data_IF_756035334808
#
_entry.id   IF_756035334808
#
_cell.length_a   1.000
_cell.length_b   1.000
_cell.length_c   1.000
_cell.angle_alpha   90.00
_cell.angle_beta   90.00
_cell.angle_gamma   90.00
#
_symmetry.space_group_name_H-M   'P 1'
#
loop_
_entity.id
_entity.type
_entity.pdbx_description
1 polymer ?
#
# COMPACT_ATOMS: atom_id res chain seq x y z
N UNK A 1 25.46 -13.21 -46.77
CA UNK A 1 26.23 -12.12 -46.19
C UNK A 1 25.80 -12.45 -45.03
N UNK A 2 26.20 -12.85 -43.66
CA UNK A 2 25.80 -13.48 -42.40
C UNK A 2 26.21 -12.31 -41.48
N UNK A 3 25.06 -11.65 -40.85
CA UNK A 3 25.60 -10.71 -40.01
C UNK A 3 25.29 -11.25 -38.75
N UNK A 4 26.48 -11.72 -38.26
CA UNK A 4 26.61 -12.62 -36.48
C UNK A 4 26.64 -10.71 -35.94
N UNK A 5 25.72 -10.41 -35.20
CA UNK A 5 25.72 -9.81 -33.63
C UNK A 5 26.03 -10.22 -32.98
N UNK A 6 27.22 -10.38 -32.43
CA UNK A 6 28.18 -10.82 -31.42
C UNK A 6 27.31 -10.92 -29.82
N UNK A 7 27.23 -11.86 -29.16
CA UNK A 7 26.72 -12.04 -27.59
C UNK A 7 27.36 -11.44 -26.81
N UNK A 8 28.20 -10.24 -26.93
CA UNK A 8 29.53 -9.65 -25.86
C UNK A 8 28.60 -8.11 -25.40
N UNK A 9 27.71 -7.78 -25.58
CA UNK A 9 26.79 -6.11 -25.50
C UNK A 9 26.16 -7.18 -24.00
N UNK A 10 25.47 -8.23 -24.00
CA UNK A 10 25.00 -8.45 -22.52
C UNK A 10 25.85 -8.35 -21.06
N UNK A 11 27.14 -8.03 -21.28
CA UNK A 11 27.81 -8.07 -20.07
C UNK A 11 28.63 -7.04 -19.40
N UNK A 12 27.70 -5.84 -20.14
CA UNK A 12 28.14 -4.74 -19.28
C UNK A 12 27.50 -4.45 -17.88
N UNK A 13 28.33 -5.41 -17.15
CA UNK A 13 28.58 -4.83 -15.70
C UNK A 13 26.92 -4.59 -14.77
N UNK A 14 26.47 -5.83 -14.37
CA UNK A 14 25.39 -5.58 -12.64
C UNK A 14 26.43 -4.38 -12.03
N UNK A 15 26.33 -3.49 -12.00
CA UNK A 15 26.92 -3.05 -10.89
C UNK A 15 26.89 -3.62 -8.99
N UNK A 16 28.23 -3.99 -8.73
CA UNK A 16 27.87 -4.76 -7.34
C UNK A 16 27.60 -3.84 -6.13
N UNK A 17 25.70 -4.11 -6.48
CA UNK A 17 25.17 -3.52 -5.14
C UNK A 17 25.69 -3.00 -3.52
N UNK A 18 25.93 -2.23 -3.21
CA UNK A 18 26.73 -1.90 -1.96
C UNK A 18 26.03 -3.08 -0.97
N UNK A 19 26.88 -3.30 -0.52
CA UNK A 19 26.23 -4.76 1.20
C UNK A 19 26.27 -3.44 2.31
N UNK A 20 25.18 -4.31 2.79
CA UNK A 20 24.62 -3.44 4.34
C UNK A 20 24.53 -5.21 5.33
N UNK A 21 24.68 -4.62 6.30
CA UNK A 21 24.81 -5.96 7.41
C UNK A 21 23.50 -6.38 7.65
N UNK A 22 22.71 -7.55 8.10
CA UNK A 22 21.73 -7.63 8.45
C UNK A 22 21.49 -7.54 9.72
N UNK A 23 22.27 -6.73 10.58
CA UNK A 23 22.01 -5.81 11.92
C UNK A 23 21.57 -4.77 11.79
N UNK A 24 22.05 -3.76 10.60
CA UNK A 24 21.66 -2.61 10.16
C UNK A 24 20.26 -2.27 9.41
N UNK A 25 19.72 -3.44 8.52
CA UNK A 25 19.01 -3.64 7.45
C UNK A 25 18.87 -4.96 7.16
N UNK A 26 17.80 -5.89 7.54
CA UNK A 26 17.89 -7.51 6.69
C UNK A 26 17.22 -7.37 5.14
N UNK A 27 18.36 -8.07 4.26
CA UNK A 27 17.97 -8.22 3.10
C UNK A 27 16.53 -8.43 2.31
N UNK A 28 15.69 -9.05 3.21
CA UNK A 28 14.29 -9.56 3.14
C UNK A 28 13.65 -9.18 4.49
N UNK A 29 12.33 -9.14 4.14
CA UNK A 29 11.15 -8.77 4.93
C UNK A 29 11.08 -9.58 6.15
N UNK A 30 10.24 -9.26 7.04
CA UNK A 30 10.45 -9.92 8.67
C UNK A 30 9.41 -11.43 8.36
N UNK A 31 8.47 -11.65 7.56
CA UNK A 31 7.77 -12.32 7.20
C UNK A 31 8.43 -13.33 6.38
N UNK A 32 8.93 -13.25 5.80
CA UNK A 32 10.26 -14.34 4.59
C UNK A 32 11.62 -14.84 6.10
N UNK A 33 11.62 -13.99 6.70
CA UNK A 33 12.64 -14.23 7.98
C UNK A 33 11.99 -14.96 8.78
N UNK A 34 10.68 -14.90 9.17
CA UNK A 34 9.69 -15.81 9.93
C UNK A 34 10.12 -17.43 9.62
N UNK A 35 10.58 -17.67 8.28
CA UNK A 35 10.39 -19.22 7.58
C UNK A 35 11.70 -19.83 8.36
N UNK A 36 12.56 -19.38 8.87
CA UNK A 36 13.44 -20.18 9.69
C UNK A 36 13.28 -20.52 10.89
N UNK A 37 12.27 -19.50 11.89
CA UNK A 37 12.37 -19.94 13.18
C UNK A 37 10.59 -21.01 13.05
N UNK A 38 10.12 -20.84 12.51
CA UNK A 38 8.63 -21.66 11.78
C UNK A 38 9.13 -22.64 12.09
N UNK A 39 10.14 -23.16 11.19
CA UNK A 39 10.42 -24.46 10.97
C UNK A 39 10.89 -24.90 12.09
N UNK A 40 12.07 -24.81 12.40
CA UNK A 40 12.12 -24.91 13.89
C UNK A 40 10.95 -25.55 15.12
N UNK A 41 9.80 -24.35 15.03
CA UNK A 41 8.77 -24.81 15.40
C UNK A 41 7.85 -25.95 15.35
N UNK A 42 7.58 -26.11 13.67
CA UNK A 42 7.04 -27.33 13.27
C UNK A 42 7.04 -28.30 13.08
N UNK A 43 8.83 -28.15 12.96
CA UNK A 43 9.60 -29.68 12.70
C UNK A 43 10.22 -30.18 14.23
N UNK A 44 10.85 -29.57 14.85
CA UNK A 44 11.12 -29.67 16.04
C UNK A 44 10.79 -29.34 17.35
N UNK A 45 9.64 -28.92 17.60
CA UNK A 45 9.18 -28.19 19.37
C UNK A 45 9.99 -26.94 19.38
N UNK A 46 10.65 -26.01 18.98
CA UNK A 46 11.36 -25.26 19.41
C UNK A 46 12.82 -25.32 20.51
N UNK A 47 12.98 -26.61 19.57
CA UNK A 47 14.82 -27.22 19.98
C UNK A 47 15.52 -26.49 19.52
N UNK A 48 16.58 -26.17 20.04
CA UNK A 48 17.65 -25.93 18.90
C UNK A 48 18.30 -26.98 18.36
N UNK A 49 18.42 -26.27 16.93
CA UNK A 49 18.59 -27.22 15.78
C UNK A 49 19.55 -27.26 14.89
N UNK A 50 20.34 -28.59 14.70
CA UNK A 50 21.60 -27.69 13.56
C UNK A 50 21.26 -27.18 12.44
N UNK A 51 22.04 -26.52 11.90
CA UNK A 51 21.30 -25.43 10.30
C UNK A 51 20.99 -26.69 9.40
N UNK A 52 21.88 -27.92 8.98
CA UNK A 52 21.54 -28.88 8.21
C UNK A 52 20.02 -29.59 8.18
N UNK A 53 19.79 -29.67 9.72
CA UNK A 53 17.62 -30.07 10.10
C UNK A 53 17.30 -29.35 9.29
N UNK A 54 17.61 -27.98 10.24
CA UNK A 54 16.42 -26.53 9.45
C UNK A 54 16.75 -26.07 7.67
N UNK A 55 17.73 -26.58 7.10
CA UNK A 55 17.68 -27.12 5.49
C UNK A 55 16.72 -27.76 5.16
N UNK A 56 16.48 -28.81 5.50
CA UNK A 56 16.32 -30.16 5.33
C UNK A 56 15.00 -30.12 5.90
N UNK A 57 14.09 -29.82 6.88
CA UNK A 57 12.58 -29.02 6.94
C UNK A 57 12.26 -28.63 6.18
N UNK A 58 13.32 -27.15 5.22
CA UNK A 58 12.99 -26.05 4.29
C UNK A 58 12.94 -26.71 3.04
N UNK A 59 13.42 -27.94 2.93
CA UNK A 59 13.32 -28.46 1.54
C UNK A 59 14.35 -27.20 0.80
N UNK A 60 15.98 -27.18 1.49
CA UNK A 60 16.93 -26.02 0.86
C UNK A 60 18.08 -26.64 0.93
N UNK A 61 18.91 -25.92 0.55
CA UNK A 61 20.34 -26.33 -0.04
C UNK A 61 20.66 -25.39 1.57
N UNK A 62 21.60 -26.39 2.37
CA UNK A 62 22.09 -25.32 3.54
C UNK A 62 23.37 -24.56 3.25
N UNK A 63 24.06 -24.84 1.85
CA UNK A 63 24.77 -24.30 1.08
C UNK A 63 24.48 -22.47 0.56
N UNK A 64 22.61 -22.86 -0.16
CA UNK A 64 22.31 -21.87 -0.57
C UNK A 64 21.92 -20.50 -0.17
N UNK A 65 22.85 -19.80 -0.99
CA UNK A 65 22.54 -18.32 -0.88
C UNK A 65 21.12 -17.61 -0.10
N UNK A 66 19.93 -18.18 -0.13
CA UNK A 66 18.49 -17.95 -0.02
C UNK A 66 19.06 -18.45 1.50
N UNK A 67 18.83 -19.94 2.01
CA UNK A 67 18.82 -20.21 3.02
C UNK A 67 19.87 -19.42 4.34
N UNK A 68 21.22 -18.99 3.43
CA UNK A 68 21.88 -17.77 4.63
C UNK A 68 21.71 -16.62 4.42
N UNK A 69 20.72 -16.21 3.68
CA UNK A 69 20.22 -14.78 3.50
C UNK A 69 19.24 -15.21 4.69
N UNK A 70 17.93 -15.65 4.54
CA UNK A 70 17.08 -16.41 5.35
C UNK A 70 17.36 -16.00 7.23
N UNK A 71 18.45 -17.12 7.33
CA UNK A 71 19.10 -16.87 9.11
C UNK A 71 19.83 -16.02 9.20
N UNK A 72 20.50 -15.16 8.18
CA UNK A 72 21.10 -13.49 8.25
C UNK A 72 20.13 -12.54 8.97
N UNK A 73 18.94 -12.77 8.18
CA UNK A 73 17.67 -12.07 8.44
C UNK A 73 16.90 -12.13 9.72
N UNK A 74 17.06 -13.09 10.01
CA UNK A 74 16.56 -14.10 11.03
C UNK A 74 16.58 -13.40 12.26
N UNK A 75 18.27 -13.63 12.18
CA UNK A 75 19.04 -12.70 13.23
C UNK A 75 18.90 -11.38 13.08
N UNK A 76 18.65 -10.70 12.46
CA UNK A 76 19.05 -9.28 12.14
C UNK A 76 17.23 -8.38 12.84
N UNK A 77 16.40 -9.36 13.02
CA UNK A 77 15.16 -8.91 13.28
C UNK A 77 14.82 -9.93 14.65
N UNK A 78 15.96 -10.26 15.16
CA UNK A 78 16.25 -10.84 16.50
C UNK A 78 15.14 -11.95 17.05
N UNK A 79 14.56 -12.95 15.88
CA UNK A 79 14.22 -14.27 16.00
C UNK A 79 14.69 -15.80 16.25
N UNK A 80 16.04 -15.19 15.77
CA UNK A 80 16.69 -16.87 15.93
C UNK A 80 18.56 -15.82 16.59
N UNK A 81 19.00 -17.23 17.32
CA UNK A 81 20.48 -16.93 17.62
C UNK A 81 20.85 -18.42 16.85
N UNK A 82 21.74 -17.89 16.50
CA UNK A 82 22.62 -18.48 15.62
C UNK A 82 22.38 -18.79 14.05
N UNK A 83 23.17 -18.56 13.08
CA UNK A 83 23.53 -18.42 11.85
C UNK A 83 24.09 -19.47 11.19
N UNK A 84 23.88 -19.86 9.88
CA UNK A 84 23.93 -20.73 9.03
C UNK A 84 25.10 -22.09 9.29
N UNK A 85 26.16 -21.37 9.81
CA UNK A 85 27.71 -21.94 10.12
C UNK A 85 27.78 -22.19 11.68
N UNK A 86 26.74 -21.56 12.73
CA UNK A 86 26.84 -22.04 13.84
C UNK A 86 26.70 -23.40 14.04
N UNK A 87 27.05 -23.99 15.27
CA UNK A 87 26.20 -25.05 15.77
C UNK A 87 25.06 -25.49 15.40
N UNK A 88 24.29 -24.65 16.59
CA UNK A 88 22.50 -24.74 16.53
C UNK A 88 22.17 -23.44 16.46
N UNK A 89 20.99 -23.34 15.78
CA UNK A 89 20.07 -22.18 15.52
C UNK A 89 18.87 -22.66 16.59
N UNK A 90 18.66 -21.39 17.29
CA UNK A 90 17.69 -21.24 18.92
C UNK A 90 16.62 -20.33 18.50
N UNK A 91 15.16 -20.23 18.41
CA UNK A 91 14.74 -19.12 18.99
C UNK A 91 14.76 -18.36 20.10
N UNK A 92 14.94 -17.30 19.75
CA UNK A 92 15.35 -16.08 20.61
C UNK A 92 13.83 -15.70 21.73
N UNK A 93 13.73 -15.25 22.70
CA UNK A 93 12.94 -15.02 23.99
C UNK A 93 11.61 -14.37 23.12
N UNK A 94 12.19 -13.37 22.00
CA UNK A 94 11.55 -13.23 20.89
C UNK A 94 10.70 -13.47 20.05
N UNK A 95 11.45 -14.81 18.90
CA UNK A 95 10.70 -15.12 18.49
C UNK A 95 10.26 -16.34 19.06
N UNK A 96 9.79 -16.30 20.13
CA UNK A 96 8.99 -17.29 20.91
C UNK A 96 7.82 -16.94 21.17
N UNK A 97 7.99 -15.26 21.53
CA UNK A 97 6.64 -15.15 21.40
C UNK A 97 5.87 -14.53 20.04
N UNK A 98 6.77 -14.64 19.12
CA UNK A 98 5.90 -14.16 18.29
C UNK A 98 5.43 -15.47 17.76
N UNK A 99 6.01 -16.90 17.31
CA UNK A 99 5.58 -18.19 16.99
C UNK A 99 4.60 -18.84 18.27
N UNK A 100 4.95 -19.01 19.69
CA UNK A 100 4.39 -19.70 20.62
C UNK A 100 3.94 -18.78 21.49
N UNK A 101 2.90 -17.95 21.10
CA UNK A 101 2.35 -16.96 22.14
C UNK A 101 1.55 -17.67 23.44
N UNK A 102 1.93 -17.06 24.76
CA UNK A 102 1.15 -17.48 25.56
C UNK A 102 0.08 -16.42 26.09
N UNK A 103 0.08 -15.71 25.87
CA UNK A 103 -0.55 -14.38 26.22
C UNK A 103 -1.98 -14.18 25.06
N UNK A 104 -2.95 -13.51 24.69
CA UNK A 104 -3.32 -13.00 23.23
C UNK A 104 -2.93 -11.75 23.33
N UNK A 105 -2.06 -11.74 22.28
CA UNK A 105 -2.30 -10.18 21.13
C UNK A 105 -0.22 -10.07 21.79
N UNK A 106 0.02 -10.94 22.26
CA UNK A 106 1.69 -10.78 22.60
C UNK A 106 2.57 -10.75 20.82
N UNK A 107 1.87 -12.02 20.58
CA UNK A 107 2.28 -11.94 18.93
C UNK A 107 2.56 -10.56 18.11
N UNK A 108 1.67 -10.07 17.66
CA UNK A 108 1.58 -8.77 17.52
C UNK A 108 2.47 -7.47 17.82
N UNK A 109 2.50 -7.81 19.38
CA UNK A 109 3.66 -7.23 20.06
C UNK A 109 5.31 -7.70 19.63
N UNK A 110 5.24 -8.43 19.82
CA UNK A 110 6.85 -9.14 19.25
C UNK A 110 6.85 -8.77 18.33
N UNK A 111 6.05 -9.24 16.93
CA UNK A 111 5.76 -8.70 15.48
C UNK A 111 6.67 -7.34 15.30
N UNK A 112 6.12 -6.11 16.10
CA UNK A 112 6.39 -4.65 16.24
C UNK A 112 7.19 -4.36 16.77
N UNK A 113 8.11 -5.70 17.66
CA UNK A 113 9.20 -4.77 18.43
C UNK A 113 10.22 -5.78 17.42
N UNK A 114 10.32 -7.08 16.96
CA UNK A 114 11.19 -7.37 15.53
C UNK A 114 11.57 -6.24 14.34
N UNK A 115 10.30 -5.63 14.36
CA UNK A 115 10.36 -4.81 13.00
C UNK A 115 11.32 -3.39 13.38
N UNK A 116 11.55 -3.55 14.54
CA UNK A 116 11.98 -2.06 15.30
C UNK A 116 13.79 -2.69 15.79
N UNK A 117 14.07 -3.82 15.41
CA UNK A 117 15.39 -4.49 15.99
C UNK A 117 16.80 -3.63 15.31
N UNK A 118 16.39 -3.78 13.58
CA UNK A 118 17.42 -3.27 12.70
C UNK A 118 17.65 -2.07 13.06
N UNK A 119 18.44 -1.65 13.05
CA UNK A 119 19.35 -0.19 13.32
C UNK A 119 18.46 1.08 12.57
N UNK A 120 18.84 0.78 10.96
CA UNK A 120 18.03 1.42 10.13
C UNK A 120 16.52 1.49 9.97
N UNK A 121 15.78 0.63 10.76
CA UNK A 121 14.40 0.37 10.67
C UNK A 121 13.96 0.94 12.01
N UNK A 122 14.42 0.57 13.15
CA UNK A 122 14.18 1.46 14.43
C UNK A 122 14.48 3.29 14.05
N UNK A 123 15.38 3.59 13.28
CA UNK A 123 15.83 5.16 12.96
C UNK A 123 14.72 5.44 11.92
N UNK A 124 14.16 4.89 11.10
CA UNK A 124 13.45 5.30 10.12
C UNK A 124 11.83 5.49 10.82
N UNK A 125 11.23 4.27 11.71
CA UNK A 125 10.02 4.34 12.04
C UNK A 125 10.10 4.77 13.40
N UNK A 126 10.79 5.99 14.05
CA UNK A 126 11.21 6.30 15.47
C UNK A 126 10.93 8.39 14.68
N UNK A 127 11.43 7.84 13.67
CA UNK A 127 11.98 9.64 13.09
C UNK A 127 10.38 9.68 12.70
N UNK A 128 9.63 8.71 12.09
CA UNK A 128 8.46 9.41 11.36
C UNK A 128 7.00 9.11 12.45
N UNK A 129 7.61 8.47 13.66
CA UNK A 129 5.71 7.93 14.35
C UNK A 129 5.13 9.32 14.70
N UNK A 130 4.02 9.07 14.82
CA UNK A 130 3.02 10.05 14.40
C UNK A 130 2.78 10.84 13.63
N UNK A 131 3.64 11.06 12.85
CA UNK A 131 3.86 11.74 11.16
C UNK A 131 3.69 10.90 10.31
N UNK A 132 3.23 11.97 9.13
CA UNK A 132 2.69 11.34 7.70
C UNK A 132 3.70 10.75 7.00
N UNK A 133 3.73 9.22 6.85
CA UNK A 133 4.36 8.59 5.74
C UNK A 133 5.04 9.87 4.60
N UNK A 134 6.72 9.62 4.49
CA UNK A 134 7.55 10.73 3.67
C UNK A 134 7.15 10.22 2.46
N UNK A 135 7.22 11.02 1.43
CA UNK A 135 7.08 10.85 0.10
C UNK A 135 8.48 9.96 -0.27
N UNK A 136 8.30 9.12 -1.19
CA UNK A 136 9.55 8.05 -1.50
C UNK A 136 10.81 8.96 -1.24
N UNK A 137 11.05 10.29 -2.32
CA UNK A 137 12.08 10.72 -2.77
C UNK A 137 12.56 11.01 -1.12
N UNK A 138 11.91 12.43 -0.30
CA UNK A 138 12.07 12.38 0.88
C UNK A 138 13.08 11.04 1.43
N UNK A 139 12.11 10.17 2.05
CA UNK A 139 12.49 8.66 2.29
C UNK A 139 13.79 8.07 2.34
N UNK A 140 14.02 8.26 0.48
CA UNK A 140 15.26 8.13 0.10
C UNK A 140 16.53 8.97 0.98
N UNK A 141 16.13 9.92 0.81
CA UNK A 141 17.47 10.91 1.17
C UNK A 141 17.27 10.81 2.66
N UNK A 142 16.38 10.52 3.39
CA UNK A 142 16.55 10.00 4.99
C UNK A 142 17.41 9.13 4.87
N UNK A 143 17.32 8.10 4.44
CA UNK A 143 17.85 6.39 4.40
C UNK A 143 18.99 7.04 4.13
N UNK A 144 19.52 7.79 3.37
CA UNK A 144 20.74 7.93 2.83
C UNK A 144 21.56 8.54 4.30
N UNK A 145 21.02 10.06 5.13
CA UNK A 145 21.32 9.75 5.95
C UNK A 145 21.82 8.81 7.35
N UNK A 146 20.98 8.08 6.94
CA UNK A 146 21.37 6.87 8.52
C UNK A 146 22.14 5.67 7.38
N UNK A 147 23.23 6.29 6.76
CA UNK A 147 24.18 5.39 6.19
C UNK A 147 23.79 4.51 5.07
N UNK A 148 22.78 4.33 4.39
CA UNK A 148 22.07 3.43 3.28
C UNK A 148 22.70 4.03 1.89
N UNK A 149 23.32 2.99 1.64
CA UNK A 149 24.05 3.42 0.15
C UNK A 149 23.28 3.89 -0.73
N UNK A 150 23.32 5.29 -1.55
CA UNK A 150 22.41 5.06 -2.30
C UNK A 150 21.32 4.26 -3.05
N UNK A 151 22.28 3.82 -4.19
CA UNK A 151 21.86 2.14 -4.85
C UNK A 151 20.77 1.65 -3.80
N UNK A 152 20.83 1.51 -2.81
CA UNK A 152 19.72 0.59 -1.75
C UNK A 152 19.06 1.59 -1.09
N UNK A 153 18.90 2.86 -1.18
CA UNK A 153 17.52 3.36 -0.55
C UNK A 153 16.24 3.40 -0.93
N UNK A 154 16.16 2.99 -2.09
CA UNK A 154 14.84 2.27 -2.73
C UNK A 154 14.46 1.14 -2.43
N UNK A 155 15.29 0.32 -2.44
CA UNK A 155 14.72 -1.09 -2.19
C UNK A 155 14.55 -1.55 -0.55
N UNK A 156 15.66 -0.82 0.13
CA UNK A 156 15.28 -0.59 1.76
C UNK A 156 14.22 0.20 2.08
N UNK A 157 13.76 1.21 1.45
CA UNK A 157 12.14 2.12 1.90
C UNK A 157 10.73 1.21 1.05
N UNK A 158 11.29 0.47 0.16
CA UNK A 158 10.06 -0.43 -0.47
C UNK A 158 9.95 -2.15 1.00
N UNK A 159 11.03 -1.96 1.66
CA UNK A 159 11.27 -3.26 2.68
C UNK A 159 10.98 -2.45 3.76
N UNK A 160 10.68 -1.38 4.07
CA UNK A 160 10.80 -0.78 5.11
C UNK A 160 9.03 -0.58 4.94
N UNK A 161 8.33 -0.12 4.12
CA UNK A 161 7.12 0.16 4.23
C UNK A 161 6.52 -1.72 4.05
N UNK A 162 7.12 -2.48 3.72
CA UNK A 162 6.09 -3.34 3.50
C UNK A 162 5.99 -4.64 4.83
N UNK A 163 7.09 -3.88 5.40
CA UNK A 163 7.06 -4.36 7.02
C UNK A 163 6.34 -3.63 7.83
N UNK A 164 6.34 -2.40 7.95
CA UNK A 164 5.28 -1.80 8.37
C UNK A 164 4.20 -1.84 8.22
N UNK A 165 2.91 -2.28 6.59
CA UNK A 165 2.24 -2.63 6.93
C UNK A 165 2.14 -4.28 7.27
N UNK A 166 3.00 -5.09 7.35
CA UNK A 166 3.15 -6.66 8.19
C UNK A 166 2.56 -5.90 9.74
N UNK A 167 3.35 -5.56 10.19
CA UNK A 167 3.06 -5.21 11.84
C UNK A 167 2.14 -4.23 12.22
N UNK A 168 1.47 -3.37 11.17
CA UNK A 168 0.69 -2.42 11.59
C UNK A 168 1.17 -0.95 12.36
N UNK A 169 2.24 -0.62 11.52
CA UNK A 169 2.83 0.71 11.96
C UNK A 169 2.36 1.62 11.06
N UNK A 170 1.34 1.19 9.99
CA UNK A 170 0.51 2.14 9.00
C UNK A 170 -0.81 2.41 9.60
N UNK A 171 -0.62 3.37 9.86
CA UNK A 171 -2.34 4.22 10.19
C UNK A 171 -2.90 5.24 9.07
N UNK A 172 -3.97 4.68 8.71
CA UNK A 172 -4.64 5.68 7.71
C UNK A 172 -5.44 6.50 8.35
N UNK A 173 -5.76 7.53 8.13
CA UNK A 173 -6.22 8.91 8.90
C UNK A 173 -6.65 9.58 7.39
N UNK A 174 -8.24 9.43 7.15
CA UNK A 174 -8.72 9.74 5.60
C UNK A 174 -7.81 9.53 4.68
N UNK A 175 -6.93 9.76 4.13
CA UNK A 175 -6.05 9.46 2.66
C UNK A 175 -4.52 9.56 2.61
N UNK A 176 -4.01 9.44 4.31
CA UNK A 176 -2.82 9.88 4.33
C UNK A 176 -2.35 8.65 5.33
N UNK A 177 -1.51 7.70 4.69
CA UNK A 177 -0.96 7.07 6.02
C UNK A 177 0.28 8.19 6.63
N UNK A 178 -0.35 7.37 8.28
CA UNK A 178 1.16 7.86 9.05
C UNK A 178 1.56 6.71 9.95
N UNK A 179 2.73 6.86 10.43
CA UNK A 179 3.81 5.70 10.85
C UNK A 179 3.34 6.26 12.27
N UNK A 180 2.84 4.87 12.38
CA UNK A 180 2.58 4.46 14.14
C UNK A 180 2.57 3.21 14.57
N UNK A 181 3.69 3.80 15.50
CA UNK A 181 4.60 2.84 16.04
C UNK A 181 4.16 1.95 17.05
N UNK A 182 2.74 3.07 17.93
CA UNK A 182 1.94 2.29 18.87
C UNK A 182 2.54 3.15 20.29
N UNK A 183 3.50 4.01 20.43
CA UNK A 183 4.28 4.65 21.72
C UNK A 183 3.29 5.07 22.02
N UNK A 184 2.86 5.70 23.31
CA UNK A 184 2.04 6.62 23.67
C UNK A 184 2.49 8.00 23.42
N UNK A 185 2.32 8.91 22.50
CA UNK A 185 2.45 10.48 21.87
C UNK A 185 3.06 11.14 23.24
N UNK A 186 4.24 11.55 23.17
CA UNK A 186 4.88 11.82 24.59
C UNK A 186 4.66 13.58 23.74
N UNK A 187 3.87 13.72 24.39
CA UNK A 187 3.69 15.31 23.78
C UNK A 187 4.65 16.15 24.41
N UNK A 188 4.62 17.18 23.33
CA UNK A 188 5.83 18.30 23.61
C UNK A 188 7.52 17.67 24.37
N UNK A 189 8.23 17.77 23.72
CA UNK A 189 9.85 18.91 23.60
C UNK A 189 10.73 18.49 22.00
N UNK A 190 10.63 19.28 21.53
CA UNK A 190 11.98 19.58 20.08
C UNK A 190 12.55 18.92 19.73
N UNK A 191 13.02 19.09 18.45
CA UNK A 191 14.02 19.19 17.51
C UNK A 191 13.37 19.23 15.91
N UNK A 192 13.61 20.26 15.16
CA UNK A 192 13.45 20.94 14.38
C UNK A 192 12.59 20.64 13.01
N UNK A 193 11.71 21.94 12.85
CA UNK A 193 10.82 21.77 11.65
C UNK A 193 11.85 22.60 10.55
N UNK A 194 12.21 21.48 9.62
CA UNK A 194 12.38 22.32 8.64
C UNK A 194 11.19 22.82 8.14
N UNK A 195 10.92 24.24 7.97
CA UNK A 195 10.59 25.19 7.14
C UNK A 195 10.71 25.25 5.96
N UNK A 196 9.61 25.07 5.18
CA UNK A 196 9.63 25.46 3.92
C UNK A 196 9.06 26.31 3.52
N UNK A 197 9.61 27.37 3.31
CA UNK A 197 10.12 29.08 3.24
C UNK A 197 9.04 29.07 1.91
N UNK A 198 7.40 29.44 1.65
CA UNK A 198 6.95 30.78 0.77
C UNK A 198 6.24 31.58 1.21
N UNK A 199 6.50 32.73 0.34
CA UNK A 199 6.25 33.65 1.29
C UNK A 199 4.72 34.24 1.14
N UNK A 200 3.79 34.97 1.79
CA UNK A 200 2.78 35.48 1.48
C UNK A 200 2.88 36.91 2.99
N UNK A 201 2.81 37.80 1.89
CA UNK A 201 2.88 39.45 2.15
C UNK A 201 2.03 39.62 3.99
N UNK A 202 2.53 40.38 4.02
CA UNK A 202 1.96 41.37 5.17
C UNK A 202 0.14 41.68 5.36
N UNK A 203 -0.42 41.46 6.72
CA UNK A 203 -0.67 42.72 7.72
C UNK A 203 -1.14 42.52 8.87
N UNK A 204 -0.93 43.57 9.37
CA UNK A 204 -0.92 43.86 10.67
C UNK A 204 -2.16 44.19 11.34
N UNK A 205 -1.94 43.84 13.04
CA UNK A 205 -2.65 44.33 13.95
C UNK A 205 -2.70 43.64 15.22
N UNK A 206 -2.14 44.64 16.07
CA UNK A 206 -1.54 44.26 17.19
C UNK A 206 -2.77 44.23 18.29
N UNK A 207 -1.78 44.24 19.91
CA UNK A 207 -3.09 44.39 20.94
C UNK A 207 -3.45 43.02 21.87
N UNK A 208 -2.87 42.18 22.68
CA UNK A 208 -2.01 43.18 23.64
C UNK A 208 -3.29 42.79 24.93
N UNK A 209 -3.54 41.82 25.92
CA UNK A 209 -2.99 41.91 27.08
C UNK A 209 -3.13 40.76 27.83
N UNK A 210 -2.40 40.63 28.99
CA UNK A 210 -1.35 40.94 30.20
C UNK A 210 -2.53 40.21 31.39
N UNK A 211 -2.52 38.75 31.94
CA UNK A 211 -2.91 39.34 33.40
C UNK A 211 -2.93 38.03 34.31
N UNK A 212 -1.55 37.38 34.85
CA UNK A 212 -1.04 36.86 35.97
C UNK A 212 -2.13 36.25 36.91
N UNK A 213 -1.83 34.78 37.44
CA UNK A 213 -1.15 34.73 39.17
C UNK A 213 -2.06 33.70 39.76
N UNK A 214 -1.81 32.66 40.22
CA UNK A 214 -1.92 32.38 41.56
C UNK A 214 -1.48 30.69 42.01
N UNK A 215 -0.32 30.49 42.28
CA UNK A 215 -0.22 29.14 42.86
C UNK A 215 -1.14 29.04 44.16
N UNK A 216 -2.20 27.59 44.40
CA UNK A 216 -1.07 26.89 45.65
C UNK A 216 -2.28 25.32 45.53
N UNK A 217 -0.86 24.29 46.03
CA UNK A 217 -1.21 22.97 46.61
C UNK A 217 -2.28 22.38 47.04
N UNK A 218 -2.53 21.12 46.88
CA UNK A 218 -3.25 20.39 47.80
C UNK A 218 -3.85 18.84 47.00
N UNK A 219 -3.06 17.73 47.69
CA UNK A 219 -3.74 16.53 47.27
C UNK A 219 -4.54 15.84 48.14
N UNK A 220 -5.44 15.31 47.38
CA UNK A 220 -6.21 13.60 48.36
C UNK A 220 -6.79 12.97 47.44
N UNK A 221 -6.65 11.67 47.06
CA UNK A 221 -7.50 10.45 46.66
C UNK A 221 -8.91 10.52 47.17
N UNK A 222 -9.73 10.06 46.17
CA UNK A 222 -10.88 9.46 46.46
C UNK A 222 -11.46 8.88 44.98
N UNK A 223 -11.60 7.54 45.29
CA UNK A 223 -12.05 6.57 44.20
C UNK A 223 -13.58 7.46 44.18
N UNK A 224 -14.06 7.93 42.74
CA UNK A 224 -15.49 7.58 42.06
C UNK A 224 -15.44 7.33 40.87
N UNK A 225 -16.79 5.91 41.23
CA UNK A 225 -16.93 4.82 40.29
C UNK A 225 -17.87 5.68 39.09
N UNK A 226 -17.42 5.11 37.84
CA UNK A 226 -17.68 5.84 36.78
C UNK A 226 -19.06 4.58 36.19
N UNK A 227 -20.67 5.12 35.83
CA UNK A 227 -21.17 3.80 35.24
C UNK A 227 -21.44 3.96 33.92
N UNK A 228 -21.48 2.47 33.60
CA UNK A 228 -21.05 2.21 32.00
C UNK A 228 -22.26 2.87 30.70
N UNK A 229 -21.03 3.36 29.64
CA UNK A 229 -21.68 4.25 28.26
C UNK A 229 -22.39 2.99 27.73
N UNK A 230 -23.60 3.01 26.96
CA UNK A 230 -24.92 2.73 26.53
C UNK A 230 -23.86 2.39 24.75
N UNK A 231 -24.84 1.06 24.32
CA UNK A 231 -23.67 0.69 23.12
C UNK A 231 -24.24 2.07 22.15
N UNK A 232 -23.41 2.35 20.95
CA UNK A 232 -23.21 3.07 20.20
C UNK A 232 -24.81 2.60 18.88
N UNK A 233 -25.68 3.26 18.73
CA UNK A 233 -26.43 3.03 17.25
C UNK A 233 -25.36 3.11 16.13
N UNK A 234 -26.28 1.94 14.89
CA UNK A 234 -25.65 2.07 13.93
C UNK A 234 -25.87 2.90 12.96
N UNK A 235 -24.64 3.32 12.02
CA UNK A 235 -24.45 4.24 11.74
C UNK A 235 -25.50 4.48 10.03
N UNK A 236 -26.74 5.45 10.01
CA UNK A 236 -27.54 5.73 8.93
C UNK A 236 -26.84 6.04 7.76
N UNK A 237 -27.15 6.00 6.27
CA UNK A 237 -26.81 5.38 4.78
C UNK A 237 -26.79 6.69 4.61
N UNK A 238 -25.90 7.16 3.76
CA UNK A 238 -25.42 8.39 3.24
C UNK A 238 -25.92 8.76 1.89
N UNK A 239 -26.72 10.27 1.92
CA UNK A 239 -27.16 10.48 0.56
C UNK A 239 -26.39 9.75 -0.32
N UNK A 240 -27.59 9.43 -1.95
CA UNK A 240 -27.11 9.06 -2.81
C UNK A 240 -26.98 9.91 -4.00
N UNK A 241 -25.91 10.18 -4.83
CA UNK A 241 -24.95 11.10 -5.39
C UNK A 241 -25.62 10.49 -7.04
N UNK A 242 -26.25 11.45 -7.55
CA UNK A 242 -26.71 11.42 -8.84
C UNK A 242 -25.80 11.13 -10.06
N UNK A 243 -24.66 11.07 -9.95
CA UNK A 243 -23.52 11.75 -10.70
C UNK A 243 -23.10 9.99 -11.42
N UNK A 244 -22.63 9.98 -12.55
CA UNK A 244 -21.75 8.44 -13.05
C UNK A 244 -20.43 9.45 -13.31
N UNK A 245 -19.51 8.48 -12.71
CA UNK A 245 -18.02 8.51 -13.05
C UNK A 245 -18.04 7.85 -14.27
N UNK A 246 -16.90 8.15 -15.58
CA UNK A 246 -16.50 7.48 -16.74
C UNK A 246 -15.15 7.48 -16.39
N UNK A 247 -14.77 6.11 -16.55
CA UNK A 247 -12.88 6.03 -16.27
C UNK A 247 -12.69 5.13 -17.37
N UNK A 248 -11.58 5.30 -18.30
CA UNK A 248 -11.02 5.23 -19.51
C UNK A 248 -9.58 4.76 -19.40
N UNK A 249 -9.21 3.62 -20.38
CA UNK A 249 -7.94 3.72 -20.70
C UNK A 249 -7.38 5.05 -21.93
N UNK A 250 -5.99 4.44 -22.87
CA UNK A 250 -5.35 5.47 -23.51
C UNK A 250 -6.23 5.89 -24.25
N UNK A 251 -6.94 4.79 -24.88
CA UNK A 251 -7.71 4.95 -26.33
C UNK A 251 -9.05 5.41 -25.75
N UNK A 252 -9.30 6.87 -26.18
CA UNK A 252 -10.27 7.82 -25.82
C UNK A 252 -11.61 7.48 -26.93
N UNK A 253 -11.75 6.77 -28.06
CA UNK A 253 -12.75 6.65 -29.30
C UNK A 253 -13.97 5.77 -28.14
N UNK A 254 -13.99 4.73 -27.68
CA UNK A 254 -14.97 4.17 -26.58
C UNK A 254 -15.46 5.11 -25.81
N UNK A 255 -14.86 5.74 -24.85
CA UNK A 255 -15.04 6.71 -23.96
C UNK A 255 -15.92 7.81 -24.61
N UNK A 256 -15.52 8.53 -25.62
CA UNK A 256 -15.74 9.66 -26.18
C UNK A 256 -17.87 9.21 -27.26
N UNK A 257 -17.43 7.78 -27.29
CA UNK A 257 -19.29 7.10 -27.68
C UNK A 257 -19.71 7.30 -26.54
N UNK A 258 -19.42 6.28 -25.16
CA UNK A 258 -20.22 6.17 -24.08
C UNK A 258 -20.72 7.96 -24.10
N UNK A 259 -19.99 9.17 -24.06
CA UNK A 259 -19.95 10.30 -23.45
C UNK A 259 -21.49 10.20 -23.84
N UNK A 260 -20.98 10.57 -25.44
CA UNK A 260 -22.17 10.94 -26.35
C UNK A 260 -23.78 10.39 -25.69
N UNK A 261 -23.71 9.26 -25.66
CA UNK A 261 -25.05 8.51 -25.28
C UNK A 261 -25.59 8.75 -24.25
N UNK A 262 -24.73 9.21 -22.83
CA UNK A 262 -24.99 9.68 -21.85
C UNK A 262 -25.66 10.85 -21.79
N UNK A 263 -25.12 11.60 -22.81
CA UNK A 263 -25.66 13.22 -23.06
C UNK A 263 -26.70 12.81 -23.81
N UNK A 264 -27.03 12.79 -24.59
CA UNK A 264 -27.91 12.46 -25.69
C UNK A 264 -29.50 12.03 -24.64
N UNK A 265 -29.05 11.27 -23.68
CA UNK A 265 -29.89 10.81 -22.80
C UNK A 265 -30.15 11.51 -21.21
N UNK A 266 -29.47 12.63 -21.04
CA UNK A 266 -29.55 13.19 -20.01
C UNK A 266 -29.05 12.75 -18.75
N UNK A 267 -27.68 11.64 -18.70
CA UNK A 267 -27.59 11.16 -17.78
C UNK A 267 -26.29 12.16 -16.81
N UNK A 268 -26.68 12.48 -15.39
CA UNK A 268 -25.84 13.21 -14.97
C UNK A 268 -24.50 11.99 -15.05
N UNK A 269 -23.06 12.52 -15.52
CA UNK A 269 -21.69 11.72 -15.57
C UNK A 269 -20.62 12.99 -15.08
N UNK A 270 -19.19 12.15 -15.07
CA UNK A 270 -18.31 13.00 -14.56
C UNK A 270 -17.19 11.87 -15.53
N UNK A 271 -16.11 12.70 -15.98
CA UNK A 271 -14.80 12.10 -16.75
C UNK A 271 -13.94 12.41 -16.24
N UNK A 272 -12.83 11.78 -15.86
CA UNK A 272 -11.69 11.98 -15.56
C UNK A 272 -10.79 12.92 -16.87
N UNK A 273 -10.84 13.99 -16.50
CA UNK A 273 -10.34 14.52 -17.68
C UNK A 273 -8.64 14.99 -17.15
N UNK A 274 -8.02 14.55 -18.12
CA UNK A 274 -6.40 14.53 -18.13
C UNK A 274 -5.95 16.02 -18.59
N UNK A 275 -6.49 16.54 -17.80
CA UNK A 275 -6.35 18.40 -17.70
C UNK A 275 -4.45 18.78 -17.69
N UNK A 276 -3.67 20.08 -18.32
CA UNK A 276 -2.28 20.26 -17.59
C UNK A 276 -2.54 20.82 -16.42
N UNK A 277 -1.77 20.23 -15.45
CA UNK A 277 -1.90 20.46 -13.90
C UNK A 277 -1.68 21.63 -13.16
N UNK A 278 -2.99 22.60 -12.90
CA UNK A 278 -2.75 23.13 -12.02
C UNK A 278 -2.50 23.13 -10.91
N UNK A 279 -0.69 22.40 -10.49
CA UNK A 279 -0.51 21.53 -9.10
C UNK A 279 -0.97 20.67 -8.51
N UNK A 280 -1.98 20.02 -8.88
CA UNK A 280 -2.67 18.64 -8.10
C UNK A 280 -2.31 17.63 -8.73
N UNK A 281 -2.26 16.80 -7.71
CA UNK A 281 -1.62 14.99 -8.85
C UNK A 281 -2.89 14.67 -9.28
N UNK A 282 -3.09 14.11 -10.22
CA UNK A 282 -4.16 13.60 -11.27
C UNK A 282 -4.81 12.32 -10.38
N UNK A 283 -4.07 11.35 -9.58
CA UNK A 283 -4.75 10.27 -8.75
C UNK A 283 -5.72 11.19 -7.72
N UNK A 284 -5.28 12.36 -7.34
CA UNK A 284 -6.07 12.97 -6.48
C UNK A 284 -7.53 13.57 -6.71
N UNK A 285 -7.19 13.87 -8.44
CA UNK A 285 -8.82 14.38 -8.76
C UNK A 285 -9.71 13.22 -9.50
N UNK A 286 -8.90 12.70 -9.75
CA UNK A 286 -9.80 11.22 -9.91
C UNK A 286 -10.71 10.57 -9.25
N UNK A 287 -9.79 10.43 -7.71
CA UNK A 287 -10.68 9.88 -6.36
C UNK A 287 -11.75 11.11 -6.21
N UNK A 288 -11.49 12.80 -6.24
CA UNK A 288 -12.19 13.46 -5.96
C UNK A 288 -13.43 13.24 -6.81
N UNK A 289 -13.21 13.26 -7.99
CA UNK A 289 -14.11 12.86 -9.25
C UNK A 289 -15.61 11.60 -8.76
N UNK A 290 -14.39 10.68 -8.64
CA UNK A 290 -15.17 9.45 -7.89
C UNK A 290 -16.42 10.00 -6.73
N UNK A 291 -15.41 10.59 -5.52
CA UNK A 291 -16.62 10.39 -4.34
C UNK A 291 -17.55 11.46 -5.00
N UNK A 292 -17.54 12.53 -5.82
CA UNK A 292 -18.86 12.94 -6.39
C UNK A 292 -19.55 12.02 -7.19
N UNK A 293 -19.65 10.80 -7.34
CA UNK A 293 -20.68 9.96 -8.42
C UNK A 293 -20.89 9.22 -7.42
N UNK A 294 -22.37 8.71 -7.75
CA UNK A 294 -22.99 7.33 -6.83
C UNK A 294 -22.73 6.08 -8.16
N UNK A 295 -22.00 5.91 -8.88
CA UNK A 295 -21.78 4.91 -9.52
C UNK A 295 -21.13 5.02 -10.27
N UNK A 296 -20.01 3.78 -11.14
CA UNK A 296 -19.22 4.08 -12.01
C UNK A 296 -19.38 3.70 -13.62
N UNK A 297 -18.77 3.81 -14.82
CA UNK A 297 -18.74 3.27 -16.04
C UNK A 297 -17.01 2.91 -16.31
N UNK A 298 -16.78 2.13 -16.86
CA UNK A 298 -15.02 1.90 -16.68
C UNK A 298 -15.06 1.21 -18.15
N UNK A 299 -14.23 2.02 -18.86
CA UNK A 299 -13.91 0.96 -20.55
C UNK A 299 -12.62 0.93 -20.14
N UNK A 300 -12.57 -0.99 -20.61
CA UNK A 300 -11.05 -1.44 -20.82
C UNK A 300 -11.11 -1.36 -22.78
N UNK A 301 -9.70 -1.27 -22.47
CA UNK A 301 -9.17 -1.19 -24.17
C UNK A 301 -7.99 -1.72 -24.17
N UNK A 302 -7.64 -1.83 -25.82
CA UNK A 302 -6.33 -2.77 -25.98
C UNK A 302 -5.19 -2.00 -25.46
N UNK A 303 -4.81 -1.17 -24.35
CA UNK A 303 -3.53 0.24 -24.77
C UNK A 303 -2.26 -0.24 -24.76
N UNK A 304 -2.00 -1.56 -23.86
CA UNK A 304 -0.89 -2.02 -24.13
C UNK A 304 -0.60 -3.32 -24.51
N UNK A 305 0.53 -3.39 -25.07
CA UNK A 305 1.11 -5.12 -25.97
C UNK A 305 1.92 -5.63 -25.13
N UNK A 306 1.43 -6.84 -24.72
CA UNK A 306 2.48 -7.31 -23.59
C UNK A 306 2.61 -9.19 -24.33
N UNK A 307 4.14 -9.88 -24.05
CA UNK A 307 4.21 -10.97 -24.84
C UNK A 307 4.28 -11.53 -23.63
N UNK A 308 4.11 -13.30 -23.92
CA UNK A 308 3.79 -14.39 -22.93
C UNK A 308 5.33 -15.08 -23.23
N UNK A 309 5.54 -15.89 -22.16
CA UNK A 309 6.67 -16.53 -21.97
C UNK A 309 6.90 -17.74 -23.68
N UNK A 310 5.92 -17.48 -24.41
CA UNK A 310 5.49 -18.42 -25.35
C UNK A 310 6.15 -17.38 -26.84
N UNK A 311 6.04 -16.25 -26.37
CA UNK A 311 6.29 -14.77 -27.55
C UNK A 311 5.05 -14.55 -28.24
N UNK A 312 3.60 -14.97 -27.39
CA UNK A 312 2.34 -14.54 -28.38
C UNK A 312 1.75 -13.37 -27.47
N UNK A 313 1.78 -12.46 -28.59
CA UNK A 313 0.70 -10.79 -28.00
C UNK A 313 -0.30 -11.13 -27.00
N UNK A 314 -0.37 -10.81 -25.94
CA UNK A 314 -1.34 -10.40 -24.85
C UNK A 314 -1.97 -8.59 -25.05
N UNK A 315 -3.25 -8.54 -25.28
CA UNK A 315 -3.45 -7.09 -25.07
C UNK A 315 -3.76 -6.46 -23.72
N UNK A 316 -3.35 -5.76 -22.89
CA UNK A 316 -4.18 -5.32 -21.44
C UNK A 316 -4.90 -4.08 -21.57
N UNK A 317 -5.52 -3.65 -20.83
CA UNK A 317 -5.97 -2.47 -20.53
C UNK A 317 -4.88 -1.24 -19.75
N UNK A 318 -4.86 -0.08 -19.75
CA UNK A 318 -3.95 0.85 -18.83
C UNK A 318 -3.76 0.69 -17.14
N UNK A 319 -2.95 0.35 -16.72
CA UNK A 319 -2.56 0.30 -15.52
C UNK A 319 -4.14 1.58 -14.19
N UNK A 320 -4.38 2.47 -15.32
CA UNK A 320 -5.45 3.74 -14.83
C UNK A 320 -6.62 3.07 -14.16
N UNK A 321 -7.26 2.41 -15.75
CA UNK A 321 -8.10 1.95 -16.01
C UNK A 321 -8.60 1.04 -14.50
N UNK A 322 -7.56 -0.05 -14.58
CA UNK A 322 -7.37 -0.98 -13.74
C UNK A 322 -7.34 -0.69 -12.15
N UNK A 323 -6.64 0.15 -11.55
CA UNK A 323 -7.07 1.14 -10.78
C UNK A 323 -8.07 1.76 -9.91
N UNK A 324 -8.56 2.16 -11.34
CA UNK A 324 -9.97 3.21 -10.87
C UNK A 324 -11.30 1.77 -10.97
N UNK A 325 -11.26 0.55 -11.80
CA UNK A 325 -12.14 -0.67 -11.11
C UNK A 325 -12.05 -1.03 -9.42
N UNK A 326 -10.53 -0.98 -9.28
CA UNK A 326 -9.86 -0.90 -7.88
C UNK A 326 -10.84 -0.16 -6.78
N UNK A 327 -10.48 1.05 -6.88
CA UNK A 327 -11.36 1.78 -6.61
C UNK A 327 -13.17 2.53 -6.57
N UNK A 328 -13.47 1.79 -7.38
CA UNK A 328 -14.64 2.01 -7.97
C UNK A 328 -15.42 0.80 -7.23
N UNK A 329 -15.21 -0.34 -7.17
CA UNK A 329 -15.61 -1.75 -6.43
C UNK A 329 -15.55 -1.45 -4.66
N UNK A 330 -14.31 -0.05 -4.20
CA UNK A 330 -14.80 0.16 -3.20
C UNK A 330 -15.95 1.44 -2.58
N UNK A 331 -15.68 1.87 -3.69
CA UNK A 331 -16.71 3.07 -3.48
C UNK A 331 -18.58 2.67 -3.49
N UNK A 332 -18.61 2.16 -4.83
CA UNK A 332 -20.20 2.02 -5.35
C UNK A 332 -20.41 0.70 -5.43
N UNK A 333 -19.35 -0.83 -4.74
CA UNK A 333 -20.10 -1.88 -4.30
C UNK A 333 -20.53 -2.68 -5.84
N UNK A 334 -21.77 -2.52 -6.02
CA UNK A 334 -22.08 -3.27 -7.59
C UNK A 334 -22.70 -2.37 -8.63
N UNK A 335 -22.61 -1.07 -8.35
CA UNK A 335 -22.81 0.20 -9.21
C UNK A 335 -21.70 0.23 -9.79
N UNK A 336 -21.47 -0.28 -10.87
CA UNK A 336 -20.56 -0.74 -11.88
C UNK A 336 -20.38 -1.56 -12.99
N UNK A 337 -20.88 -0.59 -13.96
CA UNK A 337 -20.07 -1.20 -15.91
C UNK A 337 -19.15 -0.92 -15.50
N UNK A 338 -18.87 -2.34 -16.57
CA UNK A 338 -17.49 -2.37 -17.18
C UNK A 338 -17.63 -2.86 -18.61
N UNK A 339 -17.16 -2.01 -19.26
CA UNK A 339 -17.13 -2.07 -21.07
C UNK A 339 -15.70 -2.88 -21.24
N UNK A 340 -15.61 -3.90 -21.73
CA UNK A 340 -14.37 -4.98 -22.40
C UNK A 340 -14.30 -5.28 -23.97
N UNK A 341 -13.28 -4.09 -24.56
CA UNK A 341 -12.90 -4.56 -25.86
C UNK A 341 -12.54 -5.83 -25.89
N UNK A 342 -13.15 -6.67 -27.19
CA UNK A 342 -12.60 -7.99 -27.59
C UNK A 342 -11.11 -8.09 -27.73
N UNK A 343 -10.43 -9.28 -27.26
CA UNK A 343 -9.28 -9.86 -27.06
C UNK A 343 -8.81 -8.88 -26.27
N UNK A 344 -8.68 -8.24 -25.11
CA UNK A 344 -8.38 -7.79 -24.14
C UNK A 344 -8.37 -8.78 -22.71
N UNK A 345 -6.96 -8.54 -21.99
CA UNK A 345 -7.30 -9.43 -21.12
C UNK A 345 -7.74 -8.70 -19.71
N UNK A 346 -8.35 -8.98 -18.88
CA UNK A 346 -8.72 -8.65 -17.72
C UNK A 346 -7.74 -8.85 -16.81
N UNK A 347 -6.51 -8.31 -15.64
CA UNK A 347 -6.39 -8.77 -14.36
C UNK A 347 -7.05 -9.86 -13.74
N UNK A 348 -6.16 -10.76 -13.39
CA UNK A 348 -6.73 -11.76 -12.64
C UNK A 348 -7.47 -11.66 -11.52
N UNK A 349 -7.16 -10.41 -10.58
CA UNK A 349 -7.94 -10.26 -9.59
C UNK A 349 -9.61 -8.94 -9.82
N UNK A 350 -9.94 -9.62 -11.50
CA UNK A 350 -11.19 -9.11 -11.69
C UNK A 350 -12.06 -10.02 -12.76
N UNK A 351 -11.38 -11.02 -13.08
CA UNK A 351 -11.96 -12.02 -14.06
C UNK A 351 -13.36 -12.67 -13.09
N UNK A 352 -14.04 -12.12 -12.38
CA UNK A 352 -15.03 -12.74 -11.90
C UNK A 352 -16.27 -11.37 -12.42
N UNK A 353 -15.76 -10.46 -12.41
CA UNK A 353 -16.25 -9.00 -12.79
C UNK A 353 -17.13 -8.99 -14.32
N UNK A 354 -18.89 -8.80 -14.24
CA UNK A 354 -19.08 -8.88 -15.18
C UNK A 354 -19.12 -7.52 -16.27
N UNK A 355 -19.49 -8.16 -17.49
CA UNK A 355 -18.39 -6.64 -18.51
C UNK A 355 -19.48 -7.13 -19.54
N UNK A 356 -20.19 -5.44 -20.56
CA UNK A 356 -20.33 -5.64 -21.44
C UNK A 356 -19.46 -5.77 -22.81
N UNK A 357 -19.54 -6.48 -23.93
CA UNK A 357 -18.06 -6.41 -24.22
C UNK A 357 -18.81 -6.05 -25.72
N UNK A 358 -17.36 -5.22 -26.44
CA UNK A 358 -17.91 -4.21 -27.77
C UNK A 358 -16.54 -4.50 -28.45
N UNK A 359 -17.01 -4.75 -29.56
CA UNK A 359 -15.44 -4.31 -30.91
C UNK A 359 -14.75 -2.94 -30.83
N UNK A 360 -13.46 -3.19 -31.46
CA UNK A 360 -13.04 -2.11 -30.89
C UNK A 360 -13.37 -0.98 -32.04
N UNK A 361 -13.48 0.33 -31.20
CA UNK A 361 -14.26 1.82 -31.31
C UNK A 361 -16.05 1.73 -31.71
N UNK A 362 -16.55 0.30 -31.25
CA UNK A 362 -17.80 0.52 -31.64
C UNK A 362 -18.31 0.07 -30.33
N UNK A 363 -17.98 1.04 -28.92
CA UNK A 363 -18.85 1.13 -27.78
C UNK A 363 -20.39 1.39 -28.31
N UNK A 364 -20.55 2.79 -29.32
CA UNK A 364 -21.99 2.97 -29.48
C UNK A 364 -23.19 2.04 -29.64
N UNK A 365 -22.76 0.57 -30.16
CA UNK A 365 -23.26 -0.14 -30.57
C UNK A 365 -24.43 -1.00 -29.16
N UNK A 366 -23.47 -0.47 -28.01
CA UNK A 366 -23.98 -1.05 -26.61
C UNK A 366 -24.91 -0.51 -25.96
N UNK A 367 -25.54 0.99 -26.70
CA UNK A 367 -26.18 1.32 -25.39
C UNK A 367 -27.47 0.76 -25.04
N UNK A 368 -28.48 -0.31 -25.60
CA UNK A 368 -29.37 -0.91 -24.84
C UNK A 368 -28.75 -2.10 -23.86
N UNK A 369 -27.56 -2.48 -23.69
CA UNK A 369 -26.90 -3.20 -22.97
C UNK A 369 -26.68 -2.19 -21.49
N UNK A 370 -26.22 -0.88 -21.86
CA UNK A 370 -25.27 -0.16 -20.64
C UNK A 370 -26.96 0.54 -20.12
N UNK A 371 -28.57 0.77 -20.92
CA UNK A 371 -29.69 0.92 -20.30
C UNK A 371 -30.16 0.02 -19.18
N UNK A 372 -29.73 -1.02 -19.99
CA UNK A 372 -30.37 -2.28 -19.01
C UNK A 372 -29.24 -2.53 -17.69
N UNK A 373 -28.51 -2.48 -17.81
CA UNK A 373 -27.34 -2.49 -16.52
C UNK A 373 -28.07 -1.35 -15.51
N UNK A 374 -27.86 0.14 -16.36
CA UNK A 374 -28.40 1.02 -15.41
C UNK A 374 -29.45 1.10 -14.69
N UNK A 375 -30.71 0.42 -14.98
CA UNK A 375 -31.78 0.67 -14.64
C UNK A 375 -31.89 -1.14 -13.41
N UNK A 376 -30.89 -1.91 -13.83
CA UNK A 376 -31.06 -3.25 -12.95
C UNK A 376 -30.02 -2.49 -11.61
N UNK A 377 -29.38 -1.93 -11.80
CA UNK A 377 -28.74 -1.22 -10.61
C UNK A 377 -29.79 0.00 -9.92
N UNK A 378 -30.58 0.37 -10.37
CA UNK A 378 -31.92 1.67 -10.14
C UNK A 378 -31.02 2.52 -9.73
N UNK A 379 -29.79 2.89 -11.06
CA UNK A 379 -29.31 4.41 -10.98
C UNK A 379 -30.44 5.25 -12.36
N UNK A 380 -31.03 4.31 -12.95
CA UNK A 380 -32.03 5.03 -13.80
C UNK A 380 -33.55 4.59 -13.49
N UNK A 381 -34.44 5.41 -13.42
CA UNK A 381 -35.91 5.12 -13.08
C UNK A 381 -36.53 5.33 -14.90
N UNK A 382 -37.12 4.51 -15.18
CA UNK A 382 -37.52 4.49 -15.98
C UNK A 382 -39.20 4.71 -15.83
N UNK A 383 -39.76 5.91 -16.07
CA UNK A 383 -41.49 6.14 -15.96
C UNK A 383 -41.62 5.99 -16.96
N UNK A 384 -42.93 4.91 -17.33
CA UNK A 384 -43.58 4.65 -18.46
C UNK A 384 -44.52 5.75 -18.02
N UNK A 385 -44.42 6.91 -18.85
CA UNK A 385 -45.65 7.76 -19.04
C UNK A 385 -46.88 7.66 -20.08
#
# INVERSE_FOLDING_TARGET
MSEQTSPDENLAKAAKRSRISQADIPAITLDKALRIPRAIVENYASHPTRPLDVASALQVQPSSGGFRMECGAAIGYGLTEGGPNAPEISLTPLGKRILTPTEVGDDQRALREAALKPTVASQFYTKYDGSPLPPRNIAQNVLASFAVPADRTSDVYDLLIENARQVGFLKTIKDKEYIDTGNPLNGTSGAPRVAVVAPSQALSGAEQDTITGGEDDGSSDEESFVPPTPPASTPAEAPKKNAIFVGHGGNKVPMEQLVKILNEYGIPHKEAMEEPNRARPIPVKVAETMRECGAAILVFTADKEYFDKDGNSIWRPSENVSHELGAASVLYGERIVVFKEKGVDLPSNFSSVGYISFEKDKLSDKGIELFRELVGMKILNISVG
#
